data_IF_802455675167
#
_entry.id   IF_802455675167
#
_cell.length_a   1.000
_cell.length_b   1.000
_cell.length_c   1.000
_cell.angle_alpha   90.00
_cell.angle_beta   90.00
_cell.angle_gamma   90.00
#
_symmetry.space_group_name_H-M   'P 1'
#
loop_
_entity.id
_entity.type
_entity.pdbx_description
1 polymer ?
#
# COMPACT_ATOMS: atom_id res chain seq x y z
N UNK A 1 -10.44 -15.95 -4.35
CA UNK A 1 -11.22 -14.84 -3.15
C UNK A 1 -12.72 -14.92 -3.39
N UNK A 2 -12.60 -13.68 -4.25
CA UNK A 2 -14.29 -12.93 -5.03
C UNK A 2 -14.38 -14.27 -5.99
N UNK A 3 -13.82 -14.45 -7.12
CA UNK A 3 -14.26 -15.82 -7.67
C UNK A 3 -14.75 -17.65 -6.93
N UNK A 4 -14.43 -17.46 -5.93
CA UNK A 4 -14.82 -18.83 -5.09
C UNK A 4 -16.06 -18.54 -4.30
N UNK A 5 -16.38 -17.39 -4.01
CA UNK A 5 -17.85 -16.63 -3.61
C UNK A 5 -19.03 -17.83 -3.99
N UNK A 6 -19.81 -17.96 -2.67
CA UNK A 6 -20.73 -18.50 -2.97
C UNK A 6 -22.24 -17.82 -2.38
N UNK A 7 -23.68 -17.55 -3.17
CA UNK A 7 -24.48 -17.39 -2.63
C UNK A 7 -24.97 -17.44 -1.08
N UNK A 8 -25.22 -16.45 -0.74
CA UNK A 8 -25.62 -16.10 1.09
C UNK A 8 -24.39 -16.02 1.63
N UNK A 9 -22.83 -16.13 0.82
CA UNK A 9 -22.17 -15.50 2.02
C UNK A 9 -21.67 -14.22 2.04
N UNK A 10 -20.61 -13.86 3.36
CA UNK A 10 -20.40 -12.70 4.42
C UNK A 10 -18.94 -12.56 4.08
N UNK A 11 -18.89 -11.19 3.15
CA UNK A 11 -17.63 -11.07 3.01
C UNK A 11 -17.57 -9.97 4.14
N UNK A 12 -16.89 -10.13 5.21
CA UNK A 12 -16.49 -9.36 6.33
C UNK A 12 -15.00 -8.24 6.26
N UNK A 13 -15.20 -6.79 5.70
CA UNK A 13 -14.12 -6.13 5.74
C UNK A 13 -13.85 -5.68 6.91
N UNK A 14 -12.68 -6.15 7.99
CA UNK A 14 -12.21 -5.40 9.05
C UNK A 14 -12.68 -3.77 9.09
N UNK A 15 -12.35 -3.14 8.40
CA UNK A 15 -12.87 -2.04 8.31
C UNK A 15 -12.61 -1.23 6.76
N UNK A 16 -13.73 -0.06 6.62
CA UNK A 16 -13.91 0.70 5.08
C UNK A 16 -12.67 0.58 4.82
N UNK A 17 -11.53 1.25 5.75
CA UNK A 17 -10.42 1.69 5.15
C UNK A 17 -9.41 0.60 4.15
N UNK A 18 -10.04 -0.42 4.36
CA UNK A 18 -9.40 -1.27 3.50
C UNK A 18 -9.70 -1.25 2.33
N UNK A 19 -10.87 -1.35 1.69
CA UNK A 19 -11.54 -0.46 0.78
C UNK A 19 -11.11 0.72 0.07
N UNK A 20 -11.52 1.67 0.39
CA UNK A 20 -11.35 3.07 0.24
C UNK A 20 -9.79 3.64 -0.06
N UNK A 21 -9.06 2.57 -0.01
CA UNK A 21 -7.73 2.78 -0.82
C UNK A 21 -7.74 3.09 -2.24
N UNK A 22 -8.38 2.21 -2.87
CA UNK A 22 -9.26 2.37 -4.53
C UNK A 22 -9.66 3.67 -4.39
N UNK A 23 -10.12 4.26 -5.77
CA UNK A 23 -10.77 5.16 -6.29
C UNK A 23 -12.04 4.68 -5.56
N UNK A 24 -13.25 5.67 -5.88
CA UNK A 24 -14.65 5.05 -5.62
C UNK A 24 -15.41 4.27 -6.43
N UNK A 25 -14.73 4.66 -7.99
CA UNK A 25 -15.31 3.93 -8.79
C UNK A 25 -14.88 2.35 -8.57
N UNK A 26 -13.34 2.44 -8.30
CA UNK A 26 -13.05 0.73 -8.18
C UNK A 26 -13.62 -0.37 -6.69
N UNK A 27 -13.90 0.79 -5.35
CA UNK A 27 -14.69 0.35 -4.79
C UNK A 27 -16.17 0.02 -5.29
N UNK A 28 -16.43 0.51 -6.05
CA UNK A 28 -17.63 0.56 -6.15
C UNK A 28 -18.01 -1.25 -7.35
N UNK A 29 -17.28 -1.32 -7.88
CA UNK A 29 -16.98 -2.55 -8.78
C UNK A 29 -16.77 -3.73 -8.00
N UNK A 30 -16.20 -3.37 -7.14
CA UNK A 30 -15.65 -4.64 -5.78
C UNK A 30 -17.03 -4.88 -5.30
N UNK A 31 -17.28 -3.93 -4.41
CA UNK A 31 -18.99 -4.56 -4.10
C UNK A 31 -19.99 -4.94 -4.91
N UNK A 32 -20.37 -4.51 -6.33
CA UNK A 32 -20.74 -5.01 -7.66
C UNK A 32 -20.46 -6.72 -7.60
N UNK A 33 -19.50 -6.74 -7.84
CA UNK A 33 -18.75 -7.95 -8.02
C UNK A 33 -18.82 -9.14 -6.87
N UNK A 34 -18.84 -8.75 -5.65
CA UNK A 34 -19.32 -9.09 -4.42
C UNK A 34 -20.88 -9.75 -4.65
N UNK A 35 -21.62 -8.79 -4.88
CA UNK A 35 -23.45 -9.11 -4.78
C UNK A 35 -23.42 -9.74 -6.13
N UNK A 36 -23.16 -9.39 -7.01
CA UNK A 36 -23.36 -10.17 -8.30
C UNK A 36 -22.91 -11.89 -8.28
N UNK A 37 -22.24 -11.96 -7.43
CA UNK A 37 -21.83 -13.47 -6.73
C UNK A 37 -22.90 -14.13 -5.87
N UNK A 38 -24.37 -13.22 -5.65
CA UNK A 38 -25.07 -13.81 -4.50
C UNK A 38 -24.77 -13.22 -3.00
N UNK A 39 -23.35 -12.72 -2.96
CA UNK A 39 -22.86 -12.61 -1.87
C UNK A 39 -22.95 -11.05 -1.08
N UNK A 40 -22.76 -11.03 0.16
CA UNK A 40 -22.95 -9.85 0.74
C UNK A 40 -21.63 -9.12 1.37
N UNK A 41 -21.95 -8.10 1.62
CA UNK A 41 -20.64 -6.87 2.39
C UNK A 41 -20.91 -6.76 3.35
N UNK A 42 -20.17 -6.68 4.83
CA UNK A 42 -20.59 -6.69 5.73
C UNK A 42 -19.10 -5.52 6.41
N UNK A 43 -19.61 -4.81 6.75
CA UNK A 43 -18.26 -3.87 7.02
C UNK A 43 -18.93 -3.10 8.66
N UNK A 44 -17.79 -3.13 9.49
CA UNK A 44 -18.16 -2.72 10.99
C UNK A 44 -18.18 -0.93 10.89
N UNK A 45 -19.56 -0.62 11.56
CA UNK A 45 -19.52 0.72 11.83
C UNK A 45 -20.23 1.61 10.77
N UNK A 46 -20.67 0.65 9.40
CA UNK A 46 -22.06 1.19 8.63
C UNK A 46 -23.14 0.24 9.07
N UNK A 47 -24.30 0.82 9.22
CA UNK A 47 -25.83 -0.03 9.31
C UNK A 47 -26.06 -0.96 8.23
N UNK A 48 -26.39 -1.83 9.11
CA UNK A 48 -27.05 -3.19 7.94
C UNK A 48 -28.29 -3.20 8.08
N UNK A 49 -29.34 -3.08 6.93
CA UNK A 49 -30.59 -2.69 6.80
C UNK A 49 -30.84 -4.25 6.07
N UNK A 50 -29.76 -5.05 6.09
CA UNK A 50 -30.36 -6.35 5.19
C UNK A 50 -31.48 -7.20 5.90
N UNK A 51 -32.00 -7.36 7.35
CA UNK A 51 -32.57 -7.65 8.14
C UNK A 51 -34.12 -7.19 7.80
N UNK A 52 -33.73 -5.72 7.52
CA UNK A 52 -35.10 -4.97 7.53
C UNK A 52 -36.10 -5.34 5.90
N UNK A 53 -34.70 -5.63 5.04
CA UNK A 53 -35.09 -5.52 3.42
C UNK A 53 -35.92 -6.57 3.30
N UNK A 54 -35.21 -7.92 4.02
CA UNK A 54 -35.62 -9.17 4.26
C UNK A 54 -37.34 -9.24 4.37
N UNK A 55 -37.59 -8.77 5.09
CA UNK A 55 -38.79 -8.56 6.23
C UNK A 55 -39.86 -7.44 5.26
N UNK A 56 -39.60 -6.55 4.60
CA UNK A 56 -40.19 -5.77 3.71
C UNK A 56 -40.46 -6.21 2.28
N UNK A 57 -41.47 -5.65 1.74
CA UNK A 57 -42.27 -6.59 0.26
C UNK A 57 -42.67 -4.63 -0.36
N UNK A 58 -42.36 -5.10 -1.67
CA UNK A 58 -43.20 -3.94 -2.82
C UNK A 58 -41.94 -2.83 -2.38
N UNK A 59 -42.76 -1.73 -2.01
CA UNK A 59 -41.79 0.05 -2.40
C UNK A 59 -40.98 -0.06 -1.48
N UNK A 60 -41.16 -0.44 -0.53
CA UNK A 60 -40.59 -0.41 1.40
C UNK A 60 -39.28 -1.11 1.14
N UNK A 61 -38.95 -2.58 0.18
CA UNK A 61 -37.86 -3.17 -0.24
C UNK A 61 -36.71 -2.17 -1.04
N UNK A 62 -37.57 -1.77 -1.79
CA UNK A 62 -36.73 -0.56 -3.63
C UNK A 62 -36.26 0.34 -2.32
N UNK A 63 -37.06 1.06 -1.58
CA UNK A 63 -36.02 2.13 -0.56
C UNK A 63 -35.25 1.43 0.23
N UNK A 64 -35.15 0.93 1.00
CA UNK A 64 -34.33 0.25 1.95
C UNK A 64 -32.61 -0.20 1.51
N UNK A 65 -33.28 -0.87 -0.02
CA UNK A 65 -31.79 -1.39 -0.79
C UNK A 65 -31.28 0.47 -1.22
N UNK A 66 -31.97 0.88 -2.01
CA UNK A 66 -31.43 2.63 -2.53
C UNK A 66 -30.73 3.37 -0.59
N UNK A 67 -31.14 2.82 -0.14
CA UNK A 67 -30.49 3.84 1.27
C UNK A 67 -29.48 2.72 1.73
N UNK A 68 -29.32 1.58 1.75
CA UNK A 68 -28.20 0.74 2.29
C UNK A 68 -27.49 1.11 1.08
N UNK A 69 -27.14 1.75 -0.11
CA UNK A 69 -26.43 1.24 -1.21
C UNK A 69 -25.80 2.57 -0.98
N UNK A 70 -26.61 4.30 -1.31
CA UNK A 70 -26.17 5.29 -0.31
C UNK A 70 -25.43 5.23 0.42
N UNK A 71 -25.54 4.75 1.55
CA UNK A 71 -25.18 4.95 2.67
C UNK A 71 -23.82 4.27 2.47
N UNK A 72 -23.58 3.34 2.08
CA UNK A 72 -21.80 2.36 1.56
C UNK A 72 -21.27 3.61 0.73
N UNK A 73 -22.01 4.01 -0.45
CA UNK A 73 -21.32 4.91 -1.39
C UNK A 73 -20.66 5.92 -0.54
N UNK A 74 -21.49 6.72 0.71
CA UNK A 74 -21.23 7.67 1.23
C UNK A 74 -19.83 7.68 2.30
N UNK A 75 -19.84 6.15 2.85
CA UNK A 75 -18.98 5.85 3.48
C UNK A 75 -17.99 5.89 2.90
N UNK A 76 -17.72 5.01 1.76
CA UNK A 76 -16.71 5.08 1.15
C UNK A 76 -15.81 6.13 0.64
N UNK A 77 -16.66 7.58 0.17
CA UNK A 77 -16.57 8.26 -0.12
C UNK A 77 -15.82 9.54 1.21
N UNK A 78 -16.18 9.32 2.10
CA UNK A 78 -15.75 9.51 3.63
C UNK A 78 -14.40 8.98 3.95
N UNK A 79 -14.68 7.82 3.44
CA UNK A 79 -13.06 7.17 4.20
C UNK A 79 -12.05 7.27 3.06
N UNK A 80 -11.97 7.82 1.67
CA UNK A 80 -11.06 8.33 0.74
C UNK A 80 -10.82 9.50 0.58
N UNK A 81 -11.87 10.87 1.01
CA UNK A 81 -11.04 11.80 1.48
C UNK A 81 -10.34 11.90 2.92
N UNK A 82 -10.79 11.09 3.88
CA UNK A 82 -9.87 10.89 4.63
C UNK A 82 -8.62 10.26 4.29
N UNK A 83 -8.12 9.63 3.35
CA UNK A 83 -6.73 8.82 2.58
C UNK A 83 -6.31 9.62 2.09
N UNK A 84 -7.14 10.58 1.30
CA UNK A 84 -6.14 11.67 0.29
C UNK A 84 -5.45 12.57 1.11
N UNK A 85 -6.19 13.40 2.07
CA UNK A 85 -5.82 14.18 3.10
C UNK A 85 -4.84 13.22 3.92
N UNK A 86 -4.50 12.44 4.93
CA UNK A 86 -3.78 12.22 5.21
C UNK A 86 -2.51 11.63 3.86
N UNK A 87 -2.56 11.50 3.02
CA UNK A 87 -1.25 11.31 1.81
C UNK A 87 -0.78 13.00 1.58
N UNK A 88 -1.83 13.65 1.37
CA UNK A 88 -1.30 15.79 1.53
C UNK A 88 0.00 15.80 2.45
N UNK A 89 -0.72 15.42 3.56
CA UNK A 89 -0.24 16.45 4.68
C UNK A 89 0.88 15.19 4.63
N UNK A 90 1.32 14.00 4.54
CA UNK A 90 2.24 13.79 4.64
C UNK A 90 3.15 13.83 3.77
N UNK A 91 2.42 14.21 2.61
CA UNK A 91 3.60 14.87 1.71
C UNK A 91 4.00 16.34 1.82
N UNK A 92 3.21 17.11 2.28
CA UNK A 92 3.65 18.29 2.40
C UNK A 92 4.85 18.60 4.05
N UNK A 93 4.74 17.30 4.39
CA UNK A 93 5.77 16.85 5.94
C UNK A 93 7.35 16.71 5.00
N UNK A 94 7.17 15.96 4.17
CA UNK A 94 8.01 15.21 2.94
C UNK A 94 8.81 16.21 2.93
N UNK A 95 7.84 17.15 2.06
CA UNK A 95 8.76 18.00 1.30
C UNK A 95 9.39 19.29 2.32
N UNK A 96 8.93 19.52 3.11
CA UNK A 96 9.41 20.45 4.53
C UNK A 96 10.67 20.09 4.75
N UNK A 97 10.50 18.77 5.41
CA UNK A 97 12.11 18.08 5.73
C UNK A 97 12.75 17.94 5.16
N UNK A 98 12.71 17.48 3.08
CA UNK A 98 13.42 17.51 2.10
C UNK A 98 14.56 19.31 2.56
N UNK A 99 13.54 20.35 2.57
CA UNK A 99 13.55 21.43 2.53
C UNK A 99 15.02 21.99 3.19
N UNK A 100 14.34 21.28 4.33
CA UNK A 100 15.42 20.92 5.39
C UNK A 100 16.72 19.87 5.99
N UNK A 101 16.94 19.63 4.47
CA UNK A 101 17.98 18.69 4.26
C UNK A 101 17.97 17.08 5.26
N UNK A 102 16.92 16.96 5.61
CA UNK A 102 16.67 15.76 6.50
C UNK A 102 16.64 14.23 5.86
N UNK A 103 16.23 14.68 4.41
CA UNK A 103 16.13 13.08 3.73
C UNK A 103 17.44 13.11 3.09
N UNK A 104 18.61 12.49 3.87
CA UNK A 104 20.09 12.16 3.34
C UNK A 104 19.92 10.81 2.27
N UNK A 105 18.77 9.75 2.49
CA UNK A 105 18.59 8.56 2.05
C UNK A 105 19.12 7.55 2.69
N UNK A 106 19.81 6.35 2.01
CA UNK A 106 19.87 5.22 2.54
C UNK A 106 21.07 5.55 3.56
N UNK A 107 21.55 5.57 4.89
CA UNK A 107 23.06 5.67 5.38
C UNK A 107 23.85 4.80 4.65
N UNK A 108 25.65 4.93 3.83
CA UNK A 108 26.01 3.86 3.91
C UNK A 108 26.75 3.01 4.78
N UNK A 109 26.83 1.35 4.72
CA UNK A 109 27.44 0.89 5.10
C UNK A 109 28.93 1.02 5.35
N UNK A 110 29.59 1.72 6.03
CA UNK A 110 30.40 2.03 5.96
C UNK A 110 31.57 1.02 6.59
N UNK A 111 31.64 0.15 7.04
CA UNK A 111 32.42 -1.02 7.38
C UNK A 111 32.51 -1.85 6.51
N UNK A 112 31.37 -2.03 5.56
CA UNK A 112 31.39 -3.38 4.36
C UNK A 112 32.52 -2.23 3.12
N UNK A 113 32.06 -1.22 3.49
CA UNK A 113 32.91 0.15 1.96
C UNK A 113 34.39 -0.77 2.54
N UNK A 114 34.63 -0.05 3.73
CA UNK A 114 36.27 -0.46 3.97
C UNK A 114 36.48 -1.88 4.14
N UNK A 115 35.69 -2.81 4.27
CA UNK A 115 36.24 -4.12 3.77
C UNK A 115 36.28 -4.70 2.34
N UNK A 116 35.54 -4.14 1.40
CA UNK A 116 35.48 -3.71 0.02
C UNK A 116 36.48 -3.37 -0.56
N UNK A 117 37.44 -1.98 0.13
CA UNK A 117 38.62 -1.68 -0.46
C UNK A 117 39.52 -2.29 0.08
N UNK A 118 39.71 -2.75 1.34
CA UNK A 118 40.74 -3.30 1.70
C UNK A 118 41.12 -4.83 0.92
N UNK A 119 39.71 -5.50 0.46
CA UNK A 119 40.22 -6.72 -0.58
C UNK A 119 40.46 -6.23 -2.22
N UNK A 120 40.21 -4.84 -2.65
CA UNK A 120 40.35 -4.37 -3.87
C UNK A 120 41.65 -3.85 -4.04
N UNK A 121 41.96 -3.50 -2.94
CA UNK A 121 43.83 -2.80 -2.45
C UNK A 121 44.52 -4.12 -2.51
N UNK A 122 44.18 -4.90 -1.77
CA UNK A 122 44.54 -6.28 -1.76
C UNK A 122 45.16 -6.86 -3.00
N UNK A 123 44.26 -6.96 -4.50
CA UNK A 123 44.51 -7.50 -5.47
C UNK A 123 43.50 -8.09 -5.91
N UNK A 124 42.32 -8.84 -5.40
CA UNK A 124 40.96 -9.72 -5.42
C UNK A 124 40.52 -9.02 -6.88
N UNK A 125 40.01 -9.93 -7.00
CA UNK A 125 39.19 -9.99 -8.13
C UNK A 125 37.73 -9.32 -7.45
N UNK A 126 36.82 -8.55 -8.95
CA UNK A 126 35.61 -7.94 -8.46
C UNK A 126 34.92 -9.22 -7.80
N UNK A 127 34.55 -10.15 -8.41
CA UNK A 127 33.22 -11.57 -8.33
C UNK A 127 33.81 -11.85 -6.95
N UNK A 128 35.45 -12.40 -6.44
CA UNK A 128 35.80 -12.57 -5.21
C UNK A 128 35.51 -11.61 -4.21
N UNK A 129 35.87 -10.42 -4.34
CA UNK A 129 35.79 -9.61 -3.55
C UNK A 129 34.51 -9.57 -2.97
N UNK A 130 33.21 -9.51 -4.26
CA UNK A 130 31.48 -9.75 -3.98
C UNK A 130 31.63 -10.90 -2.96
N UNK A 131 32.17 -12.16 -3.18
CA UNK A 131 31.80 -12.96 -2.30
C UNK A 131 31.97 -13.17 -1.12
N UNK A 132 33.44 -12.41 -0.33
CA UNK A 132 34.20 -12.41 1.03
C UNK A 132 33.69 -11.37 1.64
N UNK A 133 33.19 -10.08 0.74
CA UNK A 133 32.52 -8.78 1.25
C UNK A 133 30.97 -9.08 1.79
N UNK A 134 30.40 -10.77 1.26
CA UNK A 134 29.14 -10.70 1.55
C UNK A 134 28.21 -9.35 0.56
N UNK A 135 28.47 -9.01 -0.73
CA UNK A 135 27.53 -8.15 -1.24
C UNK A 135 27.36 -8.41 -3.14
N UNK A 136 26.59 -7.52 -3.81
CA UNK A 136 26.82 -8.20 -4.70
C UNK A 136 27.88 -7.27 -5.63
N UNK A 137 28.43 -8.09 -6.90
CA UNK A 137 29.10 -7.24 -7.95
C UNK A 137 29.22 -5.82 -8.40
N UNK A 138 28.07 -5.60 -8.16
CA UNK A 138 27.98 -4.46 -8.81
C UNK A 138 27.96 -3.15 -7.53
N UNK A 139 27.50 -3.65 -6.37
CA UNK A 139 27.92 -2.74 -5.12
C UNK A 139 29.40 -2.84 -4.87
N UNK A 140 30.30 -3.84 -4.60
CA UNK A 140 31.91 -3.72 -5.43
C UNK A 140 32.24 -2.62 -6.14
N UNK A 141 32.02 -2.65 -7.56
CA UNK A 141 31.97 -1.81 -8.28
C UNK A 141 31.99 -0.49 -8.01
N UNK A 142 31.14 -0.23 -7.44
CA UNK A 142 29.74 1.29 -7.31
C UNK A 142 30.90 2.12 -6.33
N UNK A 143 31.31 1.07 -4.91
CA UNK A 143 32.14 1.68 -4.29
C UNK A 143 33.55 1.81 -4.22
N UNK A 144 34.23 0.53 -4.79
CA UNK A 144 35.66 0.81 -5.91
C UNK A 144 35.54 2.30 -6.68
N UNK A 145 34.78 2.34 -7.41
CA UNK A 145 34.46 4.06 -8.28
C UNK A 145 34.90 5.04 -7.30
N UNK A 146 33.75 5.06 -6.46
CA UNK A 146 33.87 6.05 -5.39
C UNK A 146 34.95 6.31 -4.63
N UNK A 147 35.67 4.91 -4.41
CA UNK A 147 36.95 5.18 -3.72
C UNK A 147 38.15 5.95 -4.58
N UNK A 148 38.20 5.88 -5.77
CA UNK A 148 38.76 6.27 -7.04
C UNK A 148 38.57 7.54 -6.88
N UNK A 149 37.84 8.26 -6.73
CA UNK A 149 36.95 9.45 -7.26
C UNK A 149 37.65 10.23 -6.23
N UNK A 150 37.91 9.92 -4.77
CA UNK A 150 37.82 10.28 -3.80
C UNK A 150 39.48 10.89 -3.43
N UNK A 151 40.21 9.86 -3.71
CA UNK A 151 41.24 10.13 -3.85
C UNK A 151 42.45 10.71 -5.21
N UNK A 152 41.30 11.31 -5.80
CA UNK A 152 41.82 12.11 -7.18
C UNK A 152 41.57 13.79 -6.80
N UNK A 153 40.94 13.94 -5.81
CA UNK A 153 40.13 15.55 -5.33
C UNK A 153 41.29 15.38 -4.28
#
# INVERSE_FOLDING_TARGET
MIEDLQSGEVVIAEKIDRISRLPLVEAEKLVDAIRAKGARLAVPGIVDLSQLTEASRGVANVVLQGVQDMLLRVALQIARDDFEDRRERQRQGIDLAKGAGRYAGRKPDTKMHERVIALKSGGCSIAETARLAGVSVSQVKRVWAQNQTKDKV
#
